data_IF_519288084669
#
_entry.id   IF_519288084669
#
_cell.length_a   1.000
_cell.length_b   1.000
_cell.length_c   1.000
_cell.angle_alpha   90.00
_cell.angle_beta   90.00
_cell.angle_gamma   90.00
#
_symmetry.space_group_name_H-M   'P 1'
#
loop_
_entity.id
_entity.type
_entity.pdbx_description
1 polymer ?
#
# COMPACT_ATOMS: atom_id res chain seq x y z
N UNK A 1 34.35 -36.37 9.02
CA UNK A 1 33.63 -35.60 7.46
C UNK A 1 32.16 -36.68 7.11
N UNK A 2 31.08 -35.54 7.25
CA UNK A 2 29.95 -36.21 7.00
C UNK A 2 29.39 -35.19 5.55
N UNK A 3 28.96 -35.78 3.99
CA UNK A 3 28.28 -34.75 3.35
C UNK A 3 26.83 -34.80 3.80
N UNK A 4 26.63 -33.00 3.92
CA UNK A 4 25.20 -32.71 4.15
C UNK A 4 24.21 -33.02 2.89
N UNK A 5 23.00 -33.31 3.08
CA UNK A 5 22.02 -33.68 2.58
C UNK A 5 21.57 -32.51 1.42
N UNK A 6 21.24 -33.03 -0.04
CA UNK A 6 19.79 -32.12 -0.67
C UNK A 6 19.52 -30.66 -0.59
N UNK A 7 20.69 -29.90 -2.00
CA UNK A 7 19.66 -28.86 -2.66
C UNK A 7 18.96 -29.44 -3.30
N UNK A 8 17.59 -29.33 -3.38
CA UNK A 8 16.38 -29.52 -4.05
C UNK A 8 16.67 -29.39 -5.50
N UNK A 9 17.07 -29.97 -6.51
CA UNK A 9 17.02 -29.83 -7.93
C UNK A 9 16.23 -28.94 -8.18
N UNK A 10 16.27 -28.58 -8.96
CA UNK A 10 15.13 -27.84 -10.11
C UNK A 10 14.93 -29.25 -11.11
N UNK A 11 13.27 -29.14 -11.23
CA UNK A 11 12.99 -30.25 -11.94
C UNK A 11 13.35 -29.75 -13.65
N UNK A 12 13.52 -30.79 -14.51
CA UNK A 12 13.99 -30.45 -15.54
C UNK A 12 12.64 -30.06 -16.47
N UNK A 13 12.75 -29.38 -18.27
CA UNK A 13 11.64 -29.15 -18.63
C UNK A 13 11.04 -29.95 -19.38
N UNK A 14 11.94 -31.13 -19.10
CA UNK A 14 11.41 -33.00 -20.10
C UNK A 14 10.63 -33.58 -19.35
N UNK A 15 10.93 -33.29 -17.79
CA UNK A 15 9.98 -34.39 -17.09
C UNK A 15 8.62 -34.24 -17.01
N UNK A 16 8.01 -35.51 -17.68
CA UNK A 16 6.89 -35.59 -17.96
C UNK A 16 6.00 -35.78 -16.59
N UNK A 17 6.44 -36.52 -15.04
CA UNK A 17 6.33 -36.66 -13.86
C UNK A 17 5.00 -35.74 -13.22
N UNK A 18 3.92 -35.93 -12.80
CA UNK A 18 2.84 -35.04 -12.56
C UNK A 18 2.20 -33.52 -13.58
N UNK A 19 2.65 -34.00 -14.75
CA UNK A 19 1.91 -33.43 -16.00
C UNK A 19 0.34 -33.89 -16.78
N UNK A 20 -0.56 -34.24 -15.51
CA UNK A 20 -1.80 -35.62 -15.77
C UNK A 20 -3.02 -33.67 -16.89
N UNK A 21 -2.52 -32.70 -16.58
CA UNK A 21 -3.39 -31.97 -17.50
C UNK A 21 -3.22 -31.52 -18.42
N UNK A 22 -3.85 -32.23 -19.49
CA UNK A 22 -3.33 -32.33 -21.13
C UNK A 22 -4.62 -30.81 -21.97
N UNK A 23 -4.12 -30.20 -22.78
CA UNK A 23 -4.64 -29.32 -23.79
C UNK A 23 -5.28 -30.55 -25.26
N UNK A 24 -6.43 -29.95 -25.89
CA UNK A 24 -6.38 -30.58 -27.40
C UNK A 24 -5.51 -30.25 -28.13
N UNK A 25 -5.03 -29.28 -28.13
CA UNK A 25 -3.25 -29.41 -28.69
C UNK A 25 -2.25 -30.38 -28.27
N UNK A 26 -2.41 -31.32 -27.57
CA UNK A 26 -1.80 -32.32 -27.22
C UNK A 26 -0.71 -32.02 -26.17
N UNK A 27 -0.78 -30.91 -25.64
CA UNK A 27 0.21 -30.22 -24.65
C UNK A 27 -0.04 -30.57 -23.34
N UNK A 28 0.67 -31.37 -21.71
CA UNK A 28 0.61 -31.37 -20.99
C UNK A 28 1.34 -30.60 -20.03
N UNK A 29 0.65 -30.42 -18.63
CA UNK A 29 0.61 -29.34 -17.92
C UNK A 29 0.73 -29.97 -16.68
N UNK A 30 1.59 -29.54 -15.70
CA UNK A 30 1.77 -29.79 -14.17
C UNK A 30 0.53 -29.44 -13.16
N UNK A 31 -0.04 -28.24 -14.03
CA UNK A 31 -1.38 -28.30 -12.84
C UNK A 31 -2.85 -27.43 -14.35
N UNK A 32 -4.18 -27.60 -13.73
CA UNK A 32 -5.57 -26.98 -14.38
C UNK A 32 -5.15 -25.50 -14.66
N UNK A 33 -4.54 -24.70 -13.66
CA UNK A 33 -3.92 -23.68 -13.61
C UNK A 33 -2.68 -23.08 -14.94
N UNK A 34 -2.36 -24.08 -14.63
CA UNK A 34 -1.21 -23.85 -16.12
C UNK A 34 -1.77 -24.00 -17.97
N UNK A 35 -2.22 -25.11 -17.31
CA UNK A 35 -3.59 -25.44 -18.72
C UNK A 35 -4.27 -24.33 -18.65
N UNK A 36 -5.29 -23.99 -18.11
CA UNK A 36 -5.52 -22.92 -18.34
C UNK A 36 -5.17 -21.55 -18.85
N UNK A 37 -3.85 -20.86 -18.09
CA UNK A 37 -3.20 -19.76 -18.91
C UNK A 37 -2.83 -20.40 -20.63
N UNK A 38 -2.19 -21.44 -20.54
CA UNK A 38 -2.14 -21.96 -21.89
C UNK A 38 -3.26 -22.03 -22.82
N UNK A 39 -4.72 -22.30 -22.56
CA UNK A 39 -5.65 -22.05 -23.22
C UNK A 39 -6.09 -20.68 -23.71
N UNK A 40 -5.79 -20.15 -22.19
CA UNK A 40 -6.44 -18.44 -22.57
C UNK A 40 -5.94 -17.37 -23.58
N UNK A 41 -4.44 -17.68 -23.60
CA UNK A 41 -3.53 -17.86 -24.95
C UNK A 41 -3.26 -17.88 -26.37
N UNK A 42 -3.65 -19.25 -26.46
CA UNK A 42 -3.60 -20.47 -27.87
C UNK A 42 -4.70 -20.43 -28.44
N UNK A 43 -5.74 -20.37 -27.18
CA UNK A 43 -7.47 -21.17 -27.65
C UNK A 43 -8.34 -20.05 -27.67
N UNK A 44 -8.01 -18.76 -27.18
CA UNK A 44 -9.00 -18.06 -26.89
C UNK A 44 -10.19 -18.15 -27.22
N UNK A 45 -10.73 -18.48 -28.31
CA UNK A 45 -11.75 -18.53 -28.38
C UNK A 45 -12.86 -19.92 -28.76
N UNK A 46 -12.55 -20.25 -27.72
CA UNK A 46 -13.09 -21.72 -27.86
C UNK A 46 -13.19 -22.14 -25.82
N UNK A 47 -13.14 -21.29 -24.90
CA UNK A 47 -13.45 -21.26 -23.97
C UNK A 47 -15.12 -20.96 -23.27
N UNK A 48 -15.68 -22.02 -23.13
CA UNK A 48 -16.86 -21.96 -22.50
C UNK A 48 -17.37 -21.14 -21.31
N UNK A 49 -18.28 -20.75 -20.30
CA UNK A 49 -18.52 -20.15 -19.37
C UNK A 49 -18.65 -20.91 -17.97
N UNK A 50 -18.86 -22.60 -18.54
CA UNK A 50 -18.66 -23.46 -17.46
C UNK A 50 -17.01 -23.68 -16.61
N UNK A 51 -16.07 -23.42 -17.81
CA UNK A 51 -14.46 -23.42 -17.47
C UNK A 51 -14.27 -22.77 -16.22
N UNK A 52 -14.51 -22.00 -15.79
CA UNK A 52 -14.74 -21.01 -15.07
C UNK A 52 -13.85 -21.34 -13.57
N UNK A 53 -12.41 -21.52 -12.96
CA UNK A 53 -12.28 -21.59 -11.87
C UNK A 53 -12.96 -21.12 -10.77
N UNK A 54 -14.06 -21.47 -9.82
CA UNK A 54 -14.59 -20.58 -8.42
C UNK A 54 -13.55 -19.74 -8.10
N UNK A 55 -13.90 -18.69 -8.21
CA UNK A 55 -13.03 -17.60 -7.79
C UNK A 55 -12.50 -17.99 -6.32
N UNK A 56 -10.89 -18.37 -6.85
CA UNK A 56 -10.23 -17.62 -4.99
C UNK A 56 -9.81 -16.03 -5.02
N UNK A 57 -9.98 -15.56 -3.92
CA UNK A 57 -9.46 -14.32 -3.81
C UNK A 57 -8.52 -13.94 -4.31
N UNK A 58 -8.24 -12.85 -5.28
CA UNK A 58 -6.84 -12.31 -5.29
C UNK A 58 -6.98 -10.98 -6.12
N UNK A 59 -5.90 -10.11 -5.66
CA UNK A 59 -6.13 -8.59 -6.04
C UNK A 59 -6.71 -8.14 -7.26
N UNK A 60 -7.28 -7.21 -7.67
CA UNK A 60 -7.97 -6.33 -8.35
C UNK A 60 -6.49 -5.80 -9.24
N UNK A 61 -7.03 -6.00 -10.79
CA UNK A 61 -6.27 -4.98 -11.62
C UNK A 61 -6.80 -3.48 -12.11
N UNK A 62 -6.99 -2.60 -11.57
CA UNK A 62 -7.20 -1.00 -12.08
C UNK A 62 -6.01 -0.38 -13.03
N UNK A 63 -6.63 -0.36 -14.74
CA UNK A 63 -5.84 0.68 -15.55
C UNK A 63 -6.38 2.36 -14.83
N UNK A 64 -5.60 3.24 -15.07
CA UNK A 64 -5.67 4.34 -14.54
C UNK A 64 -4.73 5.22 -15.16
N UNK A 65 -4.70 5.90 -16.24
CA UNK A 65 -3.96 6.69 -17.11
C UNK A 65 -4.08 8.13 -15.98
N UNK A 66 -3.49 8.21 -15.03
CA UNK A 66 -3.81 9.95 -14.74
C UNK A 66 -2.46 10.79 -15.08
N UNK A 67 -3.32 12.03 -15.80
CA UNK A 67 -1.77 13.01 -15.69
C UNK A 67 -1.54 13.53 -14.95
N UNK A 68 0.01 13.46 -15.31
CA UNK A 68 1.00 13.88 -14.12
C UNK A 68 1.55 15.57 -13.92
N UNK A 69 0.65 16.56 -14.60
CA UNK A 69 1.13 17.08 -14.79
C UNK A 69 0.68 18.99 -13.88
N UNK A 70 -0.50 18.58 -13.49
CA UNK A 70 -1.20 19.59 -12.88
C UNK A 70 -0.89 19.16 -11.01
N UNK A 71 -0.16 18.29 -10.26
CA UNK A 71 -0.19 17.86 -9.02
C UNK A 71 1.25 18.74 -8.54
N UNK A 72 1.82 19.67 -9.42
CA UNK A 72 2.98 19.63 -9.38
C UNK A 72 3.65 21.50 -8.56
N UNK A 73 2.56 21.78 -8.64
CA UNK A 73 3.02 23.43 -8.56
C UNK A 73 2.89 23.92 -7.33
N UNK A 74 3.09 23.26 -6.33
CA UNK A 74 3.03 23.33 -4.67
C UNK A 74 3.80 22.78 -3.85
N UNK A 75 4.87 22.07 -4.69
CA UNK A 75 5.83 20.85 -3.34
C UNK A 75 6.74 21.86 -2.84
N UNK A 76 6.92 21.78 -1.39
CA UNK A 76 8.07 22.29 -0.98
C UNK A 76 9.65 21.30 -1.04
N UNK A 77 10.67 21.78 -1.64
CA UNK A 77 12.06 21.27 -1.19
C UNK A 77 12.18 19.78 -2.39
N UNK A 78 13.07 20.25 -2.80
CA UNK A 78 13.64 18.67 -4.32
C UNK A 78 14.07 17.27 -3.14
N UNK A 79 14.02 17.35 -1.85
CA UNK A 79 14.03 16.01 -1.13
C UNK A 79 12.87 15.71 0.35
N UNK A 80 11.45 16.01 -0.70
CA UNK A 80 10.39 15.42 -0.07
C UNK A 80 10.33 14.01 -0.25
N UNK A 81 10.18 12.75 0.54
CA UNK A 81 10.09 11.84 0.37
C UNK A 81 8.63 11.42 -0.32
N UNK A 82 7.72 11.93 0.34
CA UNK A 82 6.32 11.54 -0.49
C UNK A 82 5.90 12.35 -1.32
N UNK A 83 6.53 13.63 -2.07
CA UNK A 83 6.41 13.85 -3.41
C UNK A 83 7.60 13.31 -4.35
N UNK A 84 8.66 12.57 -4.43
CA UNK A 84 9.09 11.93 -4.79
C UNK A 84 8.67 10.50 -4.94
N UNK A 85 7.72 9.99 -3.66
CA UNK A 85 6.83 8.47 -3.87
C UNK A 85 6.24 8.72 -5.12
N UNK A 86 5.21 9.98 -4.92
CA UNK A 86 4.03 10.41 -6.49
C UNK A 86 4.87 10.77 -7.04
N UNK A 87 6.14 11.34 -7.57
CA UNK A 87 6.11 11.35 -8.79
C UNK A 87 6.87 9.94 -9.88
N UNK A 88 7.15 9.32 -8.85
CA UNK A 88 8.11 7.95 -9.20
C UNK A 88 7.21 7.13 -9.30
N UNK A 89 5.54 7.03 -9.07
CA UNK A 89 4.82 5.66 -8.63
C UNK A 89 4.69 4.41 -9.05
N UNK A 90 4.99 4.71 -10.75
CA UNK A 90 4.88 3.77 -11.71
C UNK A 90 6.21 3.12 -11.23
N UNK A 91 6.96 3.27 -10.94
CA UNK A 91 8.67 2.88 -11.13
C UNK A 91 9.11 2.23 -9.84
N UNK A 92 8.46 2.39 -8.92
CA UNK A 92 9.28 1.89 -7.77
C UNK A 92 8.26 0.45 -7.23
N UNK A 93 8.90 -0.54 -6.44
CA UNK A 93 8.04 -1.69 -6.22
C UNK A 93 7.69 -1.27 -4.87
N UNK A 94 6.09 -1.12 -4.74
CA UNK A 94 5.57 -0.68 -3.51
C UNK A 94 6.06 -1.69 -2.32
N UNK A 95 6.36 -1.06 -1.23
CA UNK A 95 6.57 -1.74 -0.31
C UNK A 95 6.21 -1.30 1.45
N UNK A 96 4.74 -0.66 0.66
CA UNK A 96 3.86 -0.44 1.70
C UNK A 96 4.70 0.37 3.04
N UNK A 97 5.02 1.15 2.74
CA UNK A 97 5.55 2.15 3.97
C UNK A 97 4.63 3.47 4.66
N UNK A 98 4.67 3.84 5.63
CA UNK A 98 3.86 4.99 6.20
C UNK A 98 3.86 5.99 4.82
N UNK A 99 4.94 6.87 4.48
CA UNK A 99 4.96 7.75 3.71
C UNK A 99 4.45 7.45 2.14
N UNK A 100 4.76 5.59 1.80
CA UNK A 100 3.39 5.62 0.48
C UNK A 100 2.20 5.24 0.72
N UNK A 101 1.75 4.92 1.84
CA UNK A 101 0.30 5.26 2.43
C UNK A 101 0.03 6.53 2.56
N UNK A 102 0.81 7.70 2.75
CA UNK A 102 0.45 9.14 2.61
C UNK A 102 0.12 9.01 1.48
N UNK A 103 1.38 9.04 0.57
CA UNK A 103 1.61 9.76 -1.36
C UNK A 103 0.39 8.69 -1.71
N UNK A 104 -0.68 7.51 -1.27
CA UNK A 104 -1.19 6.87 -1.48
C UNK A 104 -2.48 7.82 -1.61
N UNK A 105 -2.91 7.76 -0.15
CA UNK A 105 -3.92 8.81 0.53
C UNK A 105 -4.01 10.02 -0.25
N UNK A 106 -3.04 11.18 -0.68
CA UNK A 106 -3.05 12.05 -1.14
C UNK A 106 -3.28 12.11 -2.85
N UNK A 107 -2.85 11.11 -3.45
CA UNK A 107 -3.39 11.06 -4.94
C UNK A 107 -4.41 10.62 -4.44
N UNK A 108 -5.16 9.68 -4.03
CA UNK A 108 -6.64 10.03 -4.25
C UNK A 108 -7.71 10.49 -3.80
N UNK A 109 -7.69 11.62 -2.88
CA UNK A 109 -8.17 12.79 -2.70
C UNK A 109 -7.91 14.16 -3.63
N UNK A 110 -6.94 13.80 -4.36
CA UNK A 110 -6.68 15.05 -5.23
C UNK A 110 -7.95 15.12 -6.57
N UNK A 111 -8.39 14.09 -6.83
CA UNK A 111 -9.53 13.82 -7.29
C UNK A 111 -10.66 14.47 -7.18
N UNK A 112 -10.87 14.41 -5.64
CA UNK A 112 -12.18 14.36 -5.49
C UNK A 112 -12.18 16.22 -4.52
N UNK A 113 -11.04 16.75 -4.52
CA UNK A 113 -11.50 18.18 -3.24
C UNK A 113 -10.74 19.13 -4.41
N UNK A 114 -11.41 20.30 -4.15
CA UNK A 114 -10.63 21.71 -4.70
C UNK A 114 -9.79 21.84 -4.11
N UNK A 115 -8.98 22.54 -4.69
CA UNK A 115 -7.15 23.09 -4.84
C UNK A 115 -7.07 23.94 -2.94
N UNK A 116 -7.95 24.51 -2.79
CA UNK A 116 -7.70 24.61 -1.53
C UNK A 116 -8.32 23.43 -0.32
N UNK A 117 -8.68 22.63 -0.48
CA UNK A 117 -8.93 21.72 -0.06
C UNK A 117 -8.16 20.81 0.55
N UNK A 118 -7.56 20.49 -0.69
CA UNK A 118 -6.53 19.32 -1.24
C UNK A 118 -5.36 20.38 -0.53
N UNK A 119 -4.88 21.35 -0.48
CA UNK A 119 -3.70 21.73 -0.02
C UNK A 119 -4.13 21.91 1.71
N UNK A 120 -4.92 22.22 2.47
CA UNK A 120 -5.06 22.23 3.71
C UNK A 120 -5.27 20.65 4.43
N UNK A 121 -5.53 19.42 3.19
CA UNK A 121 -5.55 18.23 3.61
C UNK A 121 -3.88 17.89 3.52
N UNK A 122 -3.41 18.62 2.63
CA UNK A 122 -1.80 17.82 2.18
C UNK A 122 -1.31 18.52 3.76
N UNK A 123 -1.61 19.78 4.36
CA UNK A 123 -0.51 20.49 5.29
C UNK A 123 -0.84 19.44 6.79
N UNK A 124 -2.24 18.77 6.74
CA UNK A 124 -2.68 17.68 7.93
C UNK A 124 -1.74 16.58 7.64
N UNK A 125 -1.77 16.34 6.62
CA UNK A 125 -0.88 14.40 6.22
C UNK A 125 1.03 15.33 6.65
N UNK A 126 1.24 16.31 5.89
CA UNK A 126 2.86 16.39 6.53
C UNK A 126 2.54 16.60 8.57
N UNK A 127 1.70 17.14 8.57
CA UNK A 127 1.66 17.32 10.35
C UNK A 127 1.86 16.37 11.11
N UNK A 128 0.73 14.62 10.78
CA UNK A 128 0.37 13.41 11.05
C UNK A 128 2.42 12.87 10.65
N UNK A 129 3.02 13.39 9.59
CA UNK A 129 3.97 12.42 9.00
C UNK A 129 4.84 12.55 10.39
N UNK A 130 5.22 14.55 10.51
CA UNK A 130 6.16 15.06 11.47
C UNK A 130 5.79 14.29 13.02
N UNK A 131 4.31 14.56 13.37
CA UNK A 131 4.04 13.55 14.65
C UNK A 131 4.37 12.22 15.06
N UNK A 132 4.49 11.63 13.79
CA UNK A 132 4.70 9.84 13.55
C UNK A 132 6.38 9.38 13.66
N UNK A 133 7.08 10.48 12.79
CA UNK A 133 8.21 10.63 12.83
C UNK A 133 9.32 10.80 14.10
N UNK A 134 8.53 11.80 14.75
CA UNK A 134 9.45 13.36 16.24
C UNK A 134 8.81 11.72 17.14
N UNK A 135 7.68 11.27 17.12
CA UNK A 135 6.88 10.58 18.46
C UNK A 135 6.83 8.97 18.55
N UNK A 136 7.26 8.50 17.78
CA UNK A 136 6.93 7.05 17.00
C UNK A 136 6.99 5.87 18.05
N UNK A 137 7.95 6.00 19.64
CA UNK A 137 7.86 5.45 20.22
C UNK A 137 6.40 5.17 21.07
N UNK A 138 5.11 6.35 20.75
CA UNK A 138 4.04 6.29 21.04
C UNK A 138 3.28 5.43 20.17
N UNK A 139 3.75 4.87 19.53
CA UNK A 139 3.03 3.67 18.06
C UNK A 139 3.14 2.27 18.67
N UNK A 140 4.05 1.91 19.05
CA UNK A 140 4.59 0.42 19.29
C UNK A 140 5.55 0.46 20.54
N UNK A 141 5.07 0.44 21.90
CA UNK A 141 5.91 0.13 22.94
C UNK A 141 6.39 -1.13 23.26
N UNK A 142 6.23 -1.86 22.11
CA UNK A 142 7.51 -3.23 22.70
C UNK A 142 8.15 -3.61 21.80
N UNK A 143 8.54 -2.47 20.63
CA UNK A 143 9.77 -2.50 19.31
C UNK A 143 10.74 -1.42 19.42
N UNK A 144 10.83 -0.89 20.28
CA UNK A 144 12.03 0.82 20.51
C UNK A 144 13.34 0.14 19.65
N UNK A 145 12.93 -0.01 18.33
CA UNK A 145 14.21 -0.20 17.48
C UNK A 145 14.26 1.46 17.81
N UNK A 146 15.90 1.71 17.74
CA UNK A 146 17.21 2.20 17.60
C UNK A 146 16.92 3.22 16.45
N UNK A 147 15.88 3.53 15.87
CA UNK A 147 15.83 3.78 14.64
C UNK A 147 16.07 5.87 14.50
N UNK A 148 17.47 5.88 14.20
CA UNK A 148 17.96 7.17 14.34
C UNK A 148 17.90 8.30 13.36
N UNK A 149 16.86 7.72 12.07
CA UNK A 149 16.14 8.65 11.41
C UNK A 149 14.99 8.00 10.38
N UNK A 150 13.82 8.55 10.83
CA UNK A 150 12.14 8.46 9.66
C UNK A 150 11.82 6.90 9.70
N UNK A 151 10.91 6.71 11.07
CA UNK A 151 9.78 5.84 11.02
C UNK A 151 8.82 5.62 9.46
N UNK A 152 8.52 6.54 9.17
CA UNK A 152 7.54 6.84 7.73
C UNK A 152 8.15 6.03 6.71
N UNK A 153 9.69 6.05 6.56
CA UNK A 153 10.16 5.61 5.32
C UNK A 153 10.44 4.27 5.10
N UNK A 154 10.46 3.79 6.58
CA UNK A 154 11.04 2.45 6.95
C UNK A 154 9.71 1.62 7.34
N UNK A 155 8.98 1.97 8.29
CA UNK A 155 7.71 1.01 9.32
C UNK A 155 6.18 1.03 8.01
N UNK A 156 5.23 0.18 8.43
CA UNK A 156 4.39 -0.05 7.81
C UNK A 156 3.13 0.75 8.76
N UNK A 157 1.90 1.25 7.99
CA UNK A 157 1.40 2.34 8.45
C UNK A 157 0.20 2.08 9.54
N UNK A 158 0.44 0.53 9.93
CA UNK A 158 -0.36 -0.05 11.14
C UNK A 158 -0.51 0.20 12.36
N UNK A 159 0.77 0.66 12.76
CA UNK A 159 0.13 1.40 13.96
C UNK A 159 -0.12 2.87 14.42
N UNK A 160 0.18 3.94 12.98
CA UNK A 160 -0.55 4.99 13.42
C UNK A 160 -2.21 5.39 13.48
N UNK A 161 -3.23 4.24 13.70
CA UNK A 161 -4.39 5.01 14.69
C UNK A 161 -3.96 5.30 16.20
N UNK A 162 -2.79 4.41 16.59
CA UNK A 162 -2.67 4.83 18.28
C UNK A 162 -2.11 6.31 18.75
N UNK A 163 -1.44 6.55 17.44
CA UNK A 163 -1.25 8.26 17.60
C UNK A 163 -2.39 8.94 17.86
N UNK A 164 -3.23 8.65 17.54
CA UNK A 164 -4.11 9.62 16.80
C UNK A 164 -4.59 10.68 18.21
N UNK A 165 -5.07 10.12 19.20
CA UNK A 165 -5.44 10.96 20.10
C UNK A 165 -4.35 11.87 20.46
N UNK A 166 -2.82 11.38 20.80
CA UNK A 166 -2.02 12.24 20.82
C UNK A 166 -1.51 13.32 19.88
N UNK A 167 -1.83 12.86 18.98
CA UNK A 167 -1.21 13.77 17.26
C UNK A 167 -2.27 15.51 17.59
N UNK A 168 -3.79 14.82 18.20
CA UNK A 168 -4.71 15.72 18.22
C UNK A 168 -4.82 16.71 20.07
N UNK A 169 -4.41 16.24 20.49
CA UNK A 169 -4.50 16.80 21.83
C UNK A 169 -3.60 17.50 22.39
N UNK A 170 -2.23 17.11 22.00
CA UNK A 170 -0.90 16.88 22.33
C UNK A 170 -0.25 18.10 21.38
N UNK A 171 -0.05 17.25 19.98
CA UNK A 171 0.89 17.45 19.07
C UNK A 171 0.62 18.77 18.62
N UNK A 172 -0.31 18.87 17.72
CA UNK A 172 -1.20 19.97 17.36
C UNK A 172 -1.48 21.52 17.85
N UNK A 173 -1.47 21.52 19.14
CA UNK A 173 -1.94 22.90 19.80
C UNK A 173 -0.36 23.48 20.68
N UNK A 174 0.51 21.94 20.27
CA UNK A 174 2.10 22.86 20.65
C UNK A 174 2.87 22.90 18.99
N UNK A 175 2.64 22.50 18.07
CA UNK A 175 3.04 22.65 16.81
C UNK A 175 2.71 23.81 15.78
N UNK A 176 1.17 23.70 15.74
CA UNK A 176 0.48 24.21 15.30
C UNK A 176 -0.37 25.52 16.23
N UNK A 177 -0.19 26.18 17.31
CA UNK A 177 -1.92 26.40 17.86
C UNK A 177 -2.67 27.62 17.37
N UNK A 178 -2.51 27.85 16.19
CA UNK A 178 -3.56 28.37 14.99
C UNK A 178 -3.78 26.82 13.89
N UNK A 179 -4.62 25.84 14.76
CA UNK A 179 -5.45 24.81 14.46
C UNK A 179 -6.75 24.73 13.96
N UNK A 180 -7.53 24.66 13.12
CA UNK A 180 -9.07 23.82 13.26
C UNK A 180 -8.99 22.44 13.72
N UNK A 181 -9.37 22.31 15.19
CA UNK A 181 -9.24 21.12 15.74
C UNK A 181 -10.29 20.07 15.24
N UNK A 182 -11.25 20.44 14.62
CA UNK A 182 -12.95 19.96 13.86
C UNK A 182 -12.29 19.12 12.73
N UNK A 183 -11.36 20.06 11.92
CA UNK A 183 -10.79 19.35 10.92
C UNK A 183 -9.74 18.80 10.69
N UNK A 184 -9.16 18.59 11.81
CA UNK A 184 -7.97 17.66 12.46
C UNK A 184 -8.65 16.55 12.92
N UNK A 185 -9.82 16.54 13.68
CA UNK A 185 -10.37 14.66 13.98
C UNK A 185 -10.83 14.76 12.52
N UNK A 186 -12.11 15.55 11.76
CA UNK A 186 -11.94 14.83 10.58
C UNK A 186 -11.05 13.94 9.78
N UNK A 187 -10.11 15.04 9.83
CA UNK A 187 -9.04 14.41 8.92
C UNK A 187 -8.46 12.74 9.42
N UNK A 188 -8.15 12.82 10.66
CA UNK A 188 -7.79 11.53 11.11
C UNK A 188 -9.00 10.50 11.06
N UNK A 189 -9.95 10.56 11.05
CA UNK A 189 -10.70 9.71 11.16
C UNK A 189 -11.34 9.35 9.84
N UNK A 190 -10.79 10.09 8.92
CA UNK A 190 -11.25 9.85 7.22
C UNK A 190 -9.85 8.81 7.07
N UNK A 191 -8.13 9.57 7.31
CA UNK A 191 -7.75 8.53 6.79
C UNK A 191 -7.63 7.39 7.44
N UNK A 192 -7.64 7.58 8.86
CA UNK A 192 -7.64 6.07 9.32
C UNK A 192 -8.21 5.43 9.10
N UNK A 193 -9.62 5.18 8.47
CA UNK A 193 -10.55 4.57 8.17
C UNK A 193 -9.80 3.80 6.69
N UNK A 194 -9.94 5.15 6.02
CA UNK A 194 -8.98 4.97 4.82
C UNK A 194 -8.53 3.63 4.84
N UNK A 195 -6.81 3.66 6.27
CA UNK A 195 -6.23 2.58 5.94
C UNK A 195 -7.08 1.16 6.08
N UNK A 196 -7.90 0.92 6.81
CA UNK A 196 -8.66 0.14 7.22
C UNK A 196 -9.35 -0.19 5.65
N UNK A 197 -10.25 0.60 5.14
CA UNK A 197 -10.08 -0.22 4.07
C UNK A 197 -9.40 -0.52 2.74
N UNK A 198 -8.10 -0.25 2.99
CA UNK A 198 -7.02 -0.40 1.99
C UNK A 198 -6.52 -1.26 2.99
N UNK A 199 -6.76 -2.55 4.10
CA UNK A 199 -6.26 -3.73 4.89
C UNK A 199 -4.48 -2.77 4.99
N UNK A 200 -4.17 -1.70 5.89
CA UNK A 200 -3.49 -1.45 6.37
C UNK A 200 -3.00 -1.43 7.85
N UNK A 201 -4.29 -1.08 8.32
CA UNK A 201 -3.91 -1.51 9.92
C UNK A 201 -5.72 -1.92 10.03
N UNK A 202 -5.83 -3.22 10.95
CA UNK A 202 -7.09 -3.72 11.71
C UNK A 202 -7.44 -2.92 13.41
N UNK A 203 -6.72 -1.70 13.27
CA UNK A 203 -7.34 -1.04 14.57
C UNK A 203 -8.03 -0.18 14.26
N UNK A 204 -9.22 -0.08 15.44
CA UNK A 204 -10.31 0.85 14.71
C UNK A 204 -10.07 2.02 15.88
N UNK A 205 -10.32 3.26 15.18
CA UNK A 205 -9.98 4.71 16.22
C UNK A 205 -10.77 4.98 17.44
N UNK A 206 -10.47 5.20 18.36
CA UNK A 206 -11.34 5.74 19.40
C UNK A 206 -10.46 6.73 19.82
N UNK A 207 -11.34 7.56 19.01
CA UNK A 207 -10.68 9.19 19.22
C UNK A 207 -12.34 9.84 20.36
N UNK A 208 -11.34 10.35 21.59
CA UNK A 208 -11.80 11.00 22.79
C UNK A 208 -12.40 12.63 22.28
N UNK A 209 -13.63 12.50 22.09
CA UNK A 209 -13.63 13.99 21.77
C UNK A 209 -14.21 14.72 23.26
#
# INVERSE_FOLDING_TARGET
MEPNQDKKKRRSKKDSEGRSFMCECGKAYLSYQALYAHKKVKHSDTISQEDFPKKKRGRPRQNNVINKEEVLSSLPSKDDPIAQIIKNWNETESKGTCDEAFAKYLMFKHSKLSEVEYQALRASVYSLRDCVNKYYERLDTENFLENESEYTITEKPAMIPNISNFYIIEFLPREKPIHDKKKEISFMLEFCRWLNEQNYTDLEIAISS
#
